data_IF_427098119124
#
_entry.id   IF_427098119124
#
_cell.length_a   1.000
_cell.length_b   1.000
_cell.length_c   1.000
_cell.angle_alpha   90.00
_cell.angle_beta   90.00
_cell.angle_gamma   90.00
#
_symmetry.space_group_name_H-M   'P 1'
#
loop_
_entity.id
_entity.type
_entity.pdbx_description
1 polymer ?
#
# COMPACT_ATOMS: atom_id res chain seq x y z
N UNK A 1 -23.58 6.63 29.88
CA UNK A 1 -23.49 6.72 28.78
C UNK A 1 -21.95 6.62 28.87
N UNK A 2 -21.77 5.43 28.22
CA UNK A 2 -20.01 5.09 28.17
C UNK A 2 -19.27 5.77 27.06
N UNK A 3 -18.08 5.83 26.68
CA UNK A 3 -17.59 6.58 26.11
C UNK A 3 -17.09 5.60 24.76
N UNK A 4 -16.84 6.71 23.55
CA UNK A 4 -16.14 6.45 22.65
C UNK A 4 -14.46 6.30 22.46
N UNK A 5 -13.89 5.03 22.79
CA UNK A 5 -13.06 4.60 23.10
C UNK A 5 -12.16 5.13 21.72
N UNK A 6 -11.12 5.73 21.46
CA UNK A 6 -10.19 6.53 20.17
C UNK A 6 -10.19 5.16 19.29
N UNK A 7 -10.79 5.75 18.05
CA UNK A 7 -10.43 4.72 16.87
C UNK A 7 -9.41 3.89 16.96
N UNK A 8 -9.06 2.61 17.08
CA UNK A 8 -7.71 1.30 17.09
C UNK A 8 -7.47 2.03 15.41
N UNK A 9 -6.56 2.01 15.21
CA UNK A 9 -6.21 2.96 13.79
C UNK A 9 -5.40 0.89 13.39
N UNK A 10 -5.99 0.08 12.84
CA UNK A 10 -5.40 -1.15 12.00
C UNK A 10 -4.34 -0.66 11.06
N UNK A 11 -3.14 -0.61 11.63
CA UNK A 11 -1.99 -0.66 11.30
C UNK A 11 -1.89 -1.77 10.32
N UNK A 12 -2.02 -1.36 8.86
CA UNK A 12 -0.58 -2.25 8.00
C UNK A 12 0.00 -1.46 7.74
N UNK A 13 1.35 -2.14 8.07
CA UNK A 13 3.16 -2.26 8.10
C UNK A 13 3.21 -1.93 6.68
N UNK A 14 3.97 -1.07 5.90
CA UNK A 14 5.02 -0.54 4.99
C UNK A 14 6.21 -0.94 5.86
N UNK A 15 6.62 -1.99 5.30
CA UNK A 15 8.34 -2.29 5.62
C UNK A 15 9.11 -1.11 4.64
N UNK A 16 9.63 0.51 5.43
CA UNK A 16 10.02 0.89 4.71
C UNK A 16 11.25 1.39 5.31
N UNK A 17 12.57 1.70 4.18
CA UNK A 17 13.59 2.43 4.94
C UNK A 17 13.63 2.69 6.00
N UNK A 18 14.76 3.04 7.03
CA UNK A 18 14.85 3.48 8.77
C UNK A 18 15.08 4.94 8.55
N UNK A 19 15.41 5.47 7.56
CA UNK A 19 15.15 6.82 7.49
C UNK A 19 14.37 7.59 6.98
N UNK A 20 12.60 6.61 7.15
CA UNK A 20 11.63 7.20 6.86
C UNK A 20 10.85 6.67 7.68
N UNK A 21 10.65 7.66 8.72
CA UNK A 21 9.60 6.90 10.34
C UNK A 21 8.12 7.23 9.68
N UNK A 22 7.36 6.80 10.34
CA UNK A 22 5.91 6.72 10.66
C UNK A 22 5.55 7.81 10.98
N UNK A 23 5.97 8.65 11.87
CA UNK A 23 5.73 10.13 12.49
C UNK A 23 6.17 11.05 11.39
N UNK A 24 6.88 10.61 10.65
CA UNK A 24 7.62 11.71 9.16
C UNK A 24 6.12 11.97 8.29
N UNK A 25 5.85 10.62 8.23
CA UNK A 25 4.52 10.70 7.09
C UNK A 25 3.42 11.26 7.81
N UNK A 26 2.53 10.89 8.79
CA UNK A 26 1.86 11.44 9.33
C UNK A 26 1.34 12.55 9.81
N UNK A 27 2.77 13.35 9.95
CA UNK A 27 2.48 14.62 10.31
C UNK A 27 2.57 15.54 8.89
N UNK A 28 3.35 15.26 7.69
CA UNK A 28 3.32 15.80 6.64
C UNK A 28 2.28 15.74 6.10
N UNK A 29 1.08 14.34 5.97
CA UNK A 29 -0.03 14.44 5.16
C UNK A 29 -1.21 15.09 5.54
N UNK A 30 -0.96 15.10 7.27
CA UNK A 30 -2.13 16.17 8.39
C UNK A 30 -1.80 17.73 7.62
N UNK A 31 -0.56 17.86 7.60
CA UNK A 31 0.02 19.37 6.98
C UNK A 31 -0.60 19.39 5.48
N UNK A 32 -0.71 18.54 4.44
CA UNK A 32 -0.66 19.06 3.28
C UNK A 32 -2.50 19.12 3.20
N UNK A 33 -2.80 18.68 3.85
CA UNK A 33 -4.43 18.51 3.77
C UNK A 33 -4.99 17.70 2.65
N UNK A 34 -6.08 17.93 2.20
CA UNK A 34 -6.96 16.93 1.09
C UNK A 34 -6.05 17.40 -0.51
N UNK A 35 -5.89 18.89 -0.63
CA UNK A 35 -5.84 19.61 -1.67
C UNK A 35 -4.24 19.13 -2.09
N UNK A 36 -3.54 19.46 -0.85
CA UNK A 36 -1.64 19.18 -0.97
C UNK A 36 -1.51 17.73 -1.48
N UNK A 37 -2.43 16.65 -0.93
CA UNK A 37 -1.79 15.15 -1.07
C UNK A 37 -2.76 15.03 -2.86
N UNK A 38 -3.41 15.55 -2.86
CA UNK A 38 -4.09 15.23 -4.90
C UNK A 38 -3.44 15.89 -5.34
N UNK A 39 -2.45 17.19 -5.48
CA UNK A 39 -1.13 17.72 -6.05
C UNK A 39 -0.01 16.90 -6.08
N UNK A 40 0.41 16.09 -4.86
CA UNK A 40 1.22 15.09 -5.02
C UNK A 40 1.37 13.89 -5.81
N UNK A 41 -0.07 13.73 -5.62
CA UNK A 41 -0.84 12.37 -6.53
C UNK A 41 -0.45 12.55 -8.02
N UNK A 42 -0.71 13.84 -8.71
CA UNK A 42 -0.23 14.85 -10.05
C UNK A 42 0.83 14.60 -10.39
N UNK A 43 2.07 14.80 -9.39
CA UNK A 43 3.72 15.10 -9.60
C UNK A 43 3.49 13.38 -9.55
N UNK A 44 3.15 12.41 -8.77
CA UNK A 44 3.46 10.92 -8.87
C UNK A 44 2.90 10.49 -10.40
N UNK A 45 2.07 10.74 -10.81
CA UNK A 45 1.15 10.19 -12.19
C UNK A 45 2.41 11.30 -13.12
N UNK A 46 2.93 11.73 -13.01
CA UNK A 46 3.25 12.87 -14.37
C UNK A 46 5.05 11.82 -14.54
N UNK A 47 5.21 11.50 -12.96
CA UNK A 47 6.92 10.50 -13.03
C UNK A 47 6.73 9.34 -13.90
N UNK A 48 5.21 8.45 -13.50
CA UNK A 48 4.93 7.50 -13.95
C UNK A 48 4.99 7.88 -15.18
N UNK A 49 4.10 8.48 -16.10
CA UNK A 49 4.09 8.83 -17.59
C UNK A 49 5.42 9.12 -18.38
N UNK A 50 6.47 9.90 -17.33
CA UNK A 50 7.54 10.61 -18.44
C UNK A 50 8.76 9.56 -17.63
N UNK A 51 8.43 8.20 -17.71
CA UNK A 51 9.27 6.84 -17.48
C UNK A 51 9.69 7.08 -16.13
N UNK A 52 10.15 8.16 -15.18
CA UNK A 52 11.24 8.37 -14.47
C UNK A 52 11.03 7.22 -13.10
N UNK A 53 9.46 6.74 -12.86
CA UNK A 53 9.17 6.03 -12.17
C UNK A 53 8.71 4.83 -13.08
N UNK A 54 9.01 3.37 -12.62
CA UNK A 54 8.99 2.55 -13.14
C UNK A 54 7.76 1.72 -12.10
N UNK A 55 6.58 1.09 -12.48
CA UNK A 55 6.02 0.56 -11.99
C UNK A 55 6.43 -1.23 -11.22
N UNK A 56 6.42 -0.79 -9.84
CA UNK A 56 6.80 -2.02 -9.22
C UNK A 56 6.65 -3.60 -9.93
N UNK A 57 8.16 -4.72 -9.37
CA UNK A 57 7.43 -6.05 -10.15
C UNK A 57 6.59 -6.71 -9.16
N UNK A 58 5.13 -7.36 -9.15
CA UNK A 58 4.13 -7.41 -8.52
C UNK A 58 3.88 -8.95 -8.51
N UNK A 59 3.95 -9.34 -7.53
CA UNK A 59 3.05 -11.02 -7.15
C UNK A 59 1.72 -10.91 -6.45
N UNK A 60 1.15 -11.28 -7.55
CA UNK A 60 -0.16 -11.26 -8.04
C UNK A 60 -1.21 -12.41 -6.86
N UNK A 61 -2.20 -12.69 -5.90
CA UNK A 61 -2.42 -13.98 -5.57
C UNK A 61 -3.73 -13.27 -5.98
N UNK A 62 -4.83 -14.32 -6.20
CA UNK A 62 -6.41 -14.63 -6.61
C UNK A 62 -7.31 -14.11 -5.13
N UNK A 63 -8.31 -13.80 -5.14
CA UNK A 63 -8.77 -13.16 -3.91
C UNK A 63 -9.10 -14.35 -2.76
N UNK A 64 -9.36 -15.21 -3.03
CA UNK A 64 -9.68 -16.79 -2.35
C UNK A 64 -8.45 -16.78 -1.62
N UNK A 65 -7.19 -16.53 -2.38
CA UNK A 65 -6.14 -17.09 -1.72
C UNK A 65 -5.49 -15.93 -0.68
N UNK A 66 -6.18 -15.06 -0.08
CA UNK A 66 -5.33 -13.72 0.90
C UNK A 66 -4.99 -14.66 1.78
N UNK A 67 -5.03 -15.39 2.40
CA UNK A 67 -4.11 -16.01 3.35
C UNK A 67 -2.99 -16.46 3.03
N UNK A 68 -2.58 -17.23 1.91
CA UNK A 68 -1.38 -16.98 1.06
C UNK A 68 -0.43 -15.92 0.67
N UNK A 69 -1.12 -14.43 0.46
CA UNK A 69 -0.74 -13.56 -0.30
C UNK A 69 0.21 -12.65 1.37
N UNK A 70 -0.84 -12.76 2.61
CA UNK A 70 -0.77 -12.30 3.92
C UNK A 70 0.79 -13.29 4.49
N UNK A 71 1.00 -14.91 4.04
CA UNK A 71 1.72 -15.14 4.58
C UNK A 71 3.57 -15.00 3.52
N UNK A 72 2.78 -14.72 2.25
CA UNK A 72 4.10 -14.22 1.44
C UNK A 72 4.61 -12.98 2.03
N UNK A 73 3.64 -11.84 2.45
CA UNK A 73 3.80 -10.61 2.45
C UNK A 73 4.77 -10.17 4.15
N UNK A 74 4.97 -11.55 5.08
CA UNK A 74 5.07 -11.79 6.45
C UNK A 74 6.75 -12.21 6.29
N UNK A 75 7.02 -12.66 4.94
CA UNK A 75 8.36 -12.90 4.17
C UNK A 75 9.53 -11.57 3.66
N UNK A 76 10.47 -11.77 3.58
CA UNK A 76 11.14 -11.16 2.68
C UNK A 76 11.22 -11.27 0.75
N UNK A 77 9.78 -10.43 0.75
CA UNK A 77 9.61 -10.89 -0.98
C UNK A 77 10.86 -10.02 -1.96
N UNK A 78 11.85 -9.67 -1.71
CA UNK A 78 12.98 -9.22 -2.80
C UNK A 78 12.42 -7.97 -3.56
N UNK A 79 11.69 -7.09 -3.22
CA UNK A 79 11.35 -5.83 -3.66
C UNK A 79 10.04 -5.83 -4.84
N UNK A 80 9.60 -7.29 -4.57
CA UNK A 80 8.31 -6.87 -5.32
C UNK A 80 6.94 -6.96 -4.62
N UNK A 81 6.34 -6.43 -4.82
CA UNK A 81 4.61 -5.93 -4.43
C UNK A 81 3.76 -7.25 -4.22
N UNK A 82 3.52 -7.72 -3.52
CA UNK A 82 2.26 -8.57 -2.86
C UNK A 82 0.57 -7.58 -3.25
N UNK A 83 -0.40 -7.98 -4.15
CA UNK A 83 -1.26 -7.96 -4.25
C UNK A 83 -2.39 -8.84 -4.09
N UNK A 84 -3.75 -8.81 -4.09
CA UNK A 84 -5.19 -9.41 -4.24
C UNK A 84 -5.36 -8.72 -5.16
N UNK A 85 -5.69 -9.98 -6.80
CA UNK A 85 -6.52 -9.37 -7.42
C UNK A 85 -7.95 -9.91 -7.26
N UNK A 86 -8.30 -8.97 -7.34
CA UNK A 86 -10.12 -9.14 -7.51
C UNK A 86 -10.46 -9.13 -8.42
N UNK A 87 -10.11 -9.77 -9.43
CA UNK A 87 -10.67 -10.51 -11.00
C UNK A 87 -10.37 -11.27 -11.21
N UNK A 88 -9.47 -12.15 -10.08
CA UNK A 88 -9.21 -13.63 -10.73
C UNK A 88 -10.05 -14.46 -9.63
N UNK A 89 -10.59 -15.31 -9.36
CA UNK A 89 -11.32 -16.64 -8.52
C UNK A 89 -10.37 -17.67 -8.58
N UNK A 90 -10.56 -18.16 -7.59
CA UNK A 90 -9.81 -19.24 -7.28
C UNK A 90 -10.00 -20.66 -8.31
N UNK A 91 -9.49 -21.27 -9.59
CA UNK A 91 -9.25 -21.99 -10.23
C UNK A 91 -10.32 -21.92 -11.49
N UNK A 92 -10.43 -20.87 -12.18
CA UNK A 92 -10.38 -20.98 -13.77
C UNK A 92 -9.18 -21.04 -14.05
N UNK A 93 -8.72 -22.09 -14.50
CA UNK A 93 -7.91 -22.40 -15.93
C UNK A 93 -8.71 -22.32 -17.14
N UNK A 94 -7.58 -20.77 -18.01
CA UNK A 94 -8.64 -20.55 -19.03
C UNK A 94 -8.22 -21.77 -20.05
#
# INVERSE_FOLDING_TARGET
>A
MKGQGPLETVGLGVYGNKDFGWEGTTTWAAAQGPTGRAAVLDKVVELYRSGVLQPPVVQAFPLGRWRDAFETLSTPHRGRKVVLDCQVEDGVEA
#
